data_IF_567837297091
#
_entry.id   IF_567837297091
#
_cell.length_a   1.000
_cell.length_b   1.000
_cell.length_c   1.000
_cell.angle_alpha   90.00
_cell.angle_beta   90.00
_cell.angle_gamma   90.00
#
_symmetry.space_group_name_H-M   'P 1'
#
loop_
_entity.id
_entity.type
_entity.pdbx_description
1 polymer ?
#
# COMPACT_ATOMS: atom_id res chain seq x y z
N UNK A 1 -6.05 7.05 -31.97
CA UNK A 1 -6.96 6.09 -31.32
C UNK A 1 -6.99 7.49 -29.90
N UNK A 2 -7.79 8.19 -29.80
CA UNK A 2 -7.17 8.57 -28.62
C UNK A 2 -7.86 7.50 -27.58
N UNK A 3 -7.21 7.50 -26.44
CA UNK A 3 -7.54 7.15 -24.94
C UNK A 3 -8.65 7.80 -24.30
N UNK A 4 -9.58 7.89 -24.22
CA UNK A 4 -10.59 8.46 -23.69
C UNK A 4 -10.04 9.55 -22.62
N UNK A 5 -9.77 10.44 -22.08
CA UNK A 5 -9.67 10.64 -20.67
C UNK A 5 -10.62 10.40 -19.79
N UNK A 6 -9.94 9.90 -18.77
CA UNK A 6 -10.78 9.39 -17.30
C UNK A 6 -10.90 9.94 -16.83
N UNK A 7 -12.42 10.57 -16.05
CA UNK A 7 -12.82 11.46 -15.40
C UNK A 7 -13.27 11.02 -14.63
N UNK A 8 -13.15 12.02 -13.05
CA UNK A 8 -13.24 11.47 -11.69
C UNK A 8 -14.27 12.52 -11.14
N UNK A 9 -14.93 11.91 -10.08
CA UNK A 9 -16.11 12.35 -9.31
C UNK A 9 -15.28 13.26 -8.48
N UNK A 10 -16.17 14.01 -7.51
CA UNK A 10 -15.53 14.68 -6.53
C UNK A 10 -15.86 13.36 -5.23
N UNK A 11 -16.75 12.62 -5.73
CA UNK A 11 -16.64 11.48 -4.25
C UNK A 11 -15.39 10.55 -4.74
N UNK A 12 -15.38 10.37 -6.01
CA UNK A 12 -13.56 9.46 -6.22
C UNK A 12 -12.82 10.42 -5.75
N UNK A 13 -12.72 11.65 -5.61
CA UNK A 13 -11.38 12.40 -5.61
C UNK A 13 -11.44 12.06 -3.82
N UNK A 14 -12.27 12.43 -3.16
CA UNK A 14 -12.57 12.32 -1.52
C UNK A 14 -12.10 10.93 -1.20
N UNK A 15 -12.59 10.09 -2.06
CA UNK A 15 -11.93 8.09 -1.63
C UNK A 15 -10.67 8.16 -1.73
N UNK A 16 -9.99 8.70 -2.78
CA UNK A 16 -8.37 8.78 -3.10
C UNK A 16 -7.48 9.55 -2.55
N UNK A 17 -7.69 10.85 -1.92
CA UNK A 17 -7.19 11.38 -1.20
C UNK A 17 -7.21 11.39 0.44
N UNK A 18 -8.95 11.38 0.60
CA UNK A 18 -8.95 11.28 2.07
C UNK A 18 -9.85 12.68 2.48
N UNK A 19 -9.60 13.47 1.82
CA UNK A 19 -10.16 14.77 2.20
C UNK A 19 -11.61 14.91 1.64
N UNK A 20 -12.13 15.15 2.46
CA UNK A 20 -13.50 15.69 2.18
C UNK A 20 -14.38 16.66 1.14
N UNK A 21 -15.65 16.25 0.42
CA UNK A 21 -15.65 16.52 -0.97
C UNK A 21 -15.70 18.21 -0.46
N UNK A 22 -16.63 18.63 0.88
CA UNK A 22 -16.33 20.00 0.96
C UNK A 22 -15.34 20.69 1.51
N UNK A 23 -14.35 20.10 1.57
CA UNK A 23 -12.75 20.83 2.18
C UNK A 23 -12.67 21.26 0.50
N UNK A 24 -12.35 20.14 -0.63
CA UNK A 24 -12.16 20.15 -1.63
C UNK A 24 -12.63 20.93 -2.51
N UNK A 25 -14.45 21.59 -2.44
CA UNK A 25 -14.30 22.68 -3.00
C UNK A 25 -14.37 23.95 -2.21
N UNK A 26 -13.86 23.71 -0.97
CA UNK A 26 -13.51 25.02 -0.82
C UNK A 26 -12.23 25.84 -1.20
N UNK A 27 -11.30 24.70 -1.16
CA UNK A 27 -9.92 24.50 -2.02
C UNK A 27 -9.95 25.04 -3.06
N UNK A 28 -10.58 24.16 -3.99
CA UNK A 28 -10.96 24.95 -5.29
C UNK A 28 -11.55 26.22 -5.51
N UNK A 29 -12.37 26.51 -4.88
CA UNK A 29 -13.09 28.15 -4.49
C UNK A 29 -12.15 29.26 -3.95
N UNK A 30 -10.97 28.93 -3.01
CA UNK A 30 -10.62 29.62 -2.40
C UNK A 30 -9.24 29.95 -2.98
N UNK A 31 -8.40 28.85 -3.27
CA UNK A 31 -7.07 28.56 -3.80
C UNK A 31 -6.64 28.17 -5.14
N UNK A 32 -7.62 27.86 -5.82
CA UNK A 32 -7.85 27.38 -7.08
C UNK A 32 -6.88 26.46 -7.54
N UNK A 33 -6.62 25.01 -6.26
CA UNK A 33 -5.94 24.31 -7.03
C UNK A 33 -6.10 23.38 -7.74
N UNK A 34 -7.58 23.40 -7.78
CA UNK A 34 -8.33 22.42 -9.03
C UNK A 34 -9.17 23.41 -9.87
N UNK A 35 -9.30 22.93 -11.25
CA UNK A 35 -9.74 23.72 -11.89
C UNK A 35 -10.80 22.36 -12.80
N UNK A 36 -12.14 21.76 -12.18
CA UNK A 36 -12.34 21.28 -13.22
C UNK A 36 -13.50 21.36 -14.06
N UNK A 37 -13.87 20.69 -14.94
CA UNK A 37 -14.58 20.57 -15.61
C UNK A 37 -16.07 20.48 -15.32
N UNK A 38 -16.89 21.16 -16.47
CA UNK A 38 -18.65 20.98 -15.68
C UNK A 38 -19.59 20.43 -17.29
N UNK A 39 -20.13 19.43 -16.47
CA UNK A 39 -21.27 19.20 -17.75
C UNK A 39 -22.19 19.79 -17.99
N UNK A 40 -23.06 19.75 -18.84
CA UNK A 40 -23.93 20.64 -19.18
C UNK A 40 -25.44 20.64 -18.02
N UNK A 41 -25.57 19.72 -16.94
CA UNK A 41 -25.82 19.42 -16.31
C UNK A 41 -25.32 20.01 -14.88
N UNK A 42 -24.35 20.63 -14.93
CA UNK A 42 -23.34 21.58 -13.81
C UNK A 42 -22.66 20.31 -12.97
N UNK A 43 -22.13 19.39 -13.39
CA UNK A 43 -22.00 18.27 -12.42
C UNK A 43 -20.11 18.48 -12.68
N UNK A 44 -19.34 18.63 -11.40
CA UNK A 44 -17.63 18.29 -11.70
C UNK A 44 -17.09 17.29 -11.95
N UNK A 45 -16.56 17.26 -13.07
CA UNK A 45 -15.85 16.48 -13.12
C UNK A 45 -14.17 16.87 -13.84
N UNK A 46 -13.09 15.70 -13.06
CA UNK A 46 -11.69 15.97 -12.36
C UNK A 46 -11.07 15.04 -13.53
N UNK A 47 -9.89 15.92 -14.43
CA UNK A 47 -8.78 15.12 -15.09
C UNK A 47 -7.81 14.15 -13.46
N UNK A 48 -7.36 13.05 -14.80
CA UNK A 48 -6.21 13.02 -14.01
C UNK A 48 -5.06 13.42 -13.34
N UNK A 49 -4.67 14.18 -13.94
CA UNK A 49 -3.66 15.57 -13.23
C UNK A 49 -4.43 16.54 -12.37
N UNK A 50 -5.82 16.67 -12.30
CA UNK A 50 -6.22 16.98 -11.23
C UNK A 50 -6.02 16.26 -10.08
N UNK A 51 -6.36 14.73 -9.95
CA UNK A 51 -6.45 13.94 -9.16
C UNK A 51 -5.45 13.82 -8.72
N UNK A 52 -4.24 13.70 -9.51
CA UNK A 52 -2.67 13.75 -9.14
C UNK A 52 -2.36 15.09 -8.00
N UNK A 53 -2.66 16.17 -8.94
CA UNK A 53 -2.37 17.66 -7.96
C UNK A 53 -2.79 17.55 -6.76
N UNK A 54 -4.13 17.04 -6.64
CA UNK A 54 -4.80 16.61 -5.08
C UNK A 54 -4.48 15.54 -4.15
N UNK A 55 -3.94 14.86 -4.49
CA UNK A 55 -2.99 13.92 -4.08
C UNK A 55 -1.64 14.33 -3.78
N UNK A 56 -1.48 14.99 -4.25
CA UNK A 56 -0.04 15.79 -3.63
C UNK A 56 0.18 16.64 -2.75
N UNK A 57 -1.27 17.32 -3.02
CA UNK A 57 -1.61 18.61 -2.33
C UNK A 57 -2.12 17.89 -0.94
N UNK A 58 -2.94 16.89 -0.74
CA UNK A 58 -3.05 16.11 0.07
C UNK A 58 -1.76 15.68 1.23
N UNK A 59 -0.78 15.10 0.59
CA UNK A 59 0.52 14.30 1.32
C UNK A 59 0.93 15.47 2.47
N UNK A 60 1.39 16.49 1.18
CA UNK A 60 2.20 17.98 1.69
C UNK A 60 1.17 18.42 2.99
N UNK A 61 -0.54 18.77 2.96
CA UNK A 61 -0.85 19.07 3.85
C UNK A 61 -1.11 18.63 5.23
N UNK A 62 -1.00 17.04 4.98
CA UNK A 62 -0.82 15.96 5.92
C UNK A 62 0.53 15.88 6.74
N UNK A 63 1.35 16.71 6.10
CA UNK A 63 2.76 16.43 6.64
C UNK A 63 2.87 17.96 7.43
N UNK A 64 1.66 18.99 7.63
CA UNK A 64 2.35 20.14 8.12
C UNK A 64 1.98 21.24 7.58
N UNK A 65 2.16 20.83 5.75
CA UNK A 65 1.94 22.33 4.87
C UNK A 65 0.57 23.11 5.34
N UNK A 66 0.79 24.42 5.55
CA UNK A 66 -0.84 24.90 5.25
C UNK A 66 -1.29 25.03 4.03
N UNK A 67 -2.40 24.86 3.49
CA UNK A 67 -3.37 24.57 2.11
C UNK A 67 -3.12 26.36 1.64
N UNK A 68 -3.04 27.72 2.07
CA UNK A 68 -2.90 28.71 1.60
C UNK A 68 -0.94 28.71 1.14
N UNK A 69 -0.14 27.93 1.31
CA UNK A 69 1.49 27.66 1.31
C UNK A 69 1.32 26.93 0.01
N UNK A 70 1.04 26.09 0.01
CA UNK A 70 0.93 24.43 -1.22
C UNK A 70 0.34 25.55 -2.26
N UNK A 71 -1.15 26.02 -2.31
CA UNK A 71 -1.75 26.92 -3.06
C UNK A 71 -0.58 27.95 -4.30
N UNK A 72 0.66 28.28 -3.55
CA UNK A 72 0.89 29.15 -4.41
C UNK A 72 2.53 28.70 -4.66
N UNK A 73 2.98 27.40 -4.45
CA UNK A 73 3.92 26.43 -5.01
C UNK A 73 3.70 26.09 -6.43
N UNK A 74 4.89 26.43 -7.62
CA UNK A 74 5.03 26.07 -8.90
C UNK A 74 5.10 23.92 -8.97
N UNK A 75 5.19 23.71 -9.83
CA UNK A 75 5.19 21.90 -9.95
C UNK A 75 6.63 21.73 -9.08
N UNK A 76 7.51 22.56 -9.92
CA UNK A 76 8.73 22.29 -9.27
C UNK A 76 9.34 22.58 -8.19
N UNK A 77 8.54 23.50 -7.02
CA UNK A 77 8.18 23.58 -6.02
C UNK A 77 7.75 22.77 -5.24
N UNK A 78 6.58 22.34 -5.75
CA UNK A 78 5.58 21.30 -4.92
C UNK A 78 6.54 19.93 -4.76
N UNK A 79 7.54 19.65 -6.02
CA UNK A 79 8.48 18.42 -5.90
C UNK A 79 9.46 18.89 -4.90
N UNK A 80 9.93 19.33 -4.83
CA UNK A 80 11.32 19.57 -3.75
C UNK A 80 10.58 19.52 -2.58
N UNK A 81 9.09 20.05 -2.05
CA UNK A 81 8.49 19.94 -0.62
C UNK A 81 8.24 18.41 -0.26
N UNK A 82 7.17 17.68 -1.62
CA UNK A 82 7.18 16.31 -1.17
C UNK A 82 8.65 15.92 -1.51
N UNK A 83 9.84 16.07 -2.10
CA UNK A 83 11.21 15.58 -1.79
C UNK A 83 11.41 15.46 0.22
N UNK A 84 11.51 16.86 0.25
CA UNK A 84 11.48 17.08 1.94
C UNK A 84 10.73 16.36 2.83
N UNK A 85 9.27 16.59 2.69
CA UNK A 85 8.45 16.09 3.12
C UNK A 85 8.27 13.91 3.64
N UNK A 86 8.98 13.66 2.32
CA UNK A 86 8.84 11.79 2.52
C UNK A 86 9.79 12.29 3.62
N UNK A 87 10.72 12.83 4.00
CA UNK A 87 11.79 12.70 5.19
C UNK A 87 10.92 12.94 6.64
N UNK A 88 10.02 12.38 6.42
CA UNK A 88 9.48 11.89 8.25
C UNK A 88 10.55 10.91 8.73
N UNK A 89 11.44 11.29 9.61
CA UNK A 89 12.25 10.21 10.36
C UNK A 89 13.40 9.66 9.06
N UNK A 90 14.41 10.91 8.58
CA UNK A 90 15.49 10.52 9.16
C UNK A 90 15.77 9.78 10.27
N UNK A 91 15.57 8.64 10.14
CA UNK A 91 16.35 8.12 11.53
C UNK A 91 17.50 8.69 11.86
N UNK A 92 17.06 9.24 13.21
CA UNK A 92 18.09 10.23 14.09
C UNK A 92 19.78 9.47 13.97
N UNK A 93 20.03 8.39 13.21
CA UNK A 93 21.17 7.70 13.10
C UNK A 93 22.10 8.56 11.78
N UNK A 94 21.02 8.83 10.72
CA UNK A 94 21.41 9.68 9.60
C UNK A 94 21.92 8.42 8.28
N UNK A 95 21.70 7.50 9.08
CA UNK A 95 21.86 5.99 8.20
C UNK A 95 20.78 5.90 6.51
N UNK A 96 19.48 6.19 6.42
CA UNK A 96 18.60 5.98 5.75
C UNK A 96 18.61 7.12 4.73
N UNK A 97 18.98 7.60 3.19
CA UNK A 97 19.65 8.01 2.82
C UNK A 97 18.71 7.82 1.15
N UNK A 98 17.16 7.89 1.39
CA UNK A 98 16.34 7.54 0.42
C UNK A 98 16.60 8.73 -0.76
N UNK A 99 16.99 10.00 -0.76
CA UNK A 99 17.46 10.38 -2.33
C UNK A 99 18.59 9.52 -2.79
N UNK A 100 19.39 8.73 -2.81
CA UNK A 100 20.28 8.07 -3.36
C UNK A 100 20.21 6.64 -4.05
N UNK A 101 18.95 6.11 -3.07
CA UNK A 101 18.22 4.78 -3.41
C UNK A 101 17.40 5.10 -4.68
N UNK A 102 16.59 6.40 -4.80
CA UNK A 102 15.93 6.59 -5.70
C UNK A 102 16.93 7.42 -6.98
N UNK A 103 18.08 7.73 -6.67
CA UNK A 103 18.75 8.41 -8.05
C UNK A 103 18.88 7.05 -8.63
N UNK A 104 19.85 5.79 -7.64
CA UNK A 104 20.18 4.67 -8.72
C UNK A 104 18.69 3.88 -9.16
N UNK A 105 17.59 3.65 -8.64
CA UNK A 105 16.24 3.59 -9.53
C UNK A 105 16.24 4.43 -10.79
N UNK A 106 16.10 5.21 -10.51
CA UNK A 106 16.11 6.58 -11.80
C UNK A 106 16.41 6.00 -12.89
N UNK A 107 18.22 5.61 -12.55
CA UNK A 107 18.86 4.53 -14.01
C UNK A 107 18.14 3.28 -14.36
N UNK A 108 17.85 2.70 -13.82
CA UNK A 108 17.36 1.21 -13.95
C UNK A 108 18.50 0.60 -13.50
N UNK A 109 19.32 1.00 -12.57
CA UNK A 109 20.88 0.05 -11.96
C UNK A 109 20.40 -0.69 -10.92
N UNK A 110 19.78 -1.89 -11.87
CA UNK A 110 19.36 -2.96 -10.43
C UNK A 110 20.52 -3.42 -9.42
N UNK A 111 21.62 -3.90 -10.10
CA UNK A 111 22.54 -4.35 -9.01
C UNK A 111 22.78 -3.07 -8.08
N UNK A 112 23.33 -1.85 -8.82
CA UNK A 112 23.55 -0.78 -7.67
C UNK A 112 22.70 -0.72 -5.91
N UNK A 113 21.33 -0.74 -6.80
CA UNK A 113 20.03 -0.57 -6.16
C UNK A 113 19.76 -1.54 -5.42
N UNK A 114 20.16 -2.63 -5.84
CA UNK A 114 19.89 -4.09 -5.20
C UNK A 114 20.91 -4.36 -3.86
N UNK A 115 22.22 -3.75 -4.30
CA UNK A 115 23.26 -3.56 -3.07
C UNK A 115 22.99 -2.59 -2.39
N UNK A 116 22.49 -1.33 -2.51
CA UNK A 116 22.53 -0.63 -0.93
C UNK A 116 20.86 -1.03 0.07
N UNK A 117 19.96 -1.90 -0.65
CA UNK A 117 18.86 -2.27 0.03
C UNK A 117 19.60 -3.65 0.55
N UNK A 118 20.38 -4.19 0.20
CA UNK A 118 21.00 -5.39 0.90
C UNK A 118 21.34 -5.09 2.30
N UNK A 119 22.40 -3.53 1.80
CA UNK A 119 23.12 -3.47 3.44
C UNK A 119 22.51 -2.97 4.64
N UNK A 120 20.86 -2.66 4.12
CA UNK A 120 19.85 -2.54 5.43
C UNK A 120 19.69 -3.63 5.44
N UNK A 121 19.49 -4.72 4.59
CA UNK A 121 18.89 -5.86 5.32
C UNK A 121 19.95 -6.81 6.13
N UNK A 122 21.30 -6.64 5.85
CA UNK A 122 22.58 -6.92 6.59
C UNK A 122 22.52 -6.72 7.83
N UNK A 123 22.25 -5.03 8.09
CA UNK A 123 22.27 -4.11 8.91
C UNK A 123 21.11 -4.44 9.96
N UNK A 124 20.16 -4.71 9.52
CA UNK A 124 18.82 -4.22 10.75
C UNK A 124 18.08 -5.66 10.63
N UNK A 125 18.49 -6.40 9.70
CA UNK A 125 17.07 -7.99 9.20
C UNK A 125 16.22 -7.20 8.49
N UNK A 126 15.69 -8.57 7.48
CA UNK A 126 14.50 -8.29 6.40
C UNK A 126 13.57 -7.75 6.95
N UNK A 127 12.65 -8.00 8.09
CA UNK A 127 11.75 -6.86 8.77
C UNK A 127 11.82 -5.77 9.05
N UNK A 128 13.23 -5.77 9.85
CA UNK A 128 13.09 -3.81 9.85
C UNK A 128 13.84 -3.10 9.21
N UNK A 129 14.41 -3.81 7.86
CA UNK A 129 14.63 -3.12 6.76
C UNK A 129 13.48 -3.08 5.61
N UNK A 130 12.44 -3.99 5.72
CA UNK A 130 11.03 -3.23 5.27
C UNK A 130 10.52 -2.57 5.78
N UNK A 131 10.18 -2.20 7.38
CA UNK A 131 9.42 -1.41 8.20
C UNK A 131 10.10 -0.07 8.00
N UNK A 132 11.62 -0.27 8.29
CA UNK A 132 11.96 1.13 8.03
C UNK A 132 12.29 2.11 7.15
N UNK A 133 12.57 1.32 5.64
CA UNK A 133 13.09 1.52 4.60
C UNK A 133 12.66 1.13 3.40
N UNK A 134 12.16 0.03 3.09
CA UNK A 134 11.47 -0.40 1.53
C UNK A 134 10.28 0.08 1.68
N UNK A 135 9.57 -0.10 2.92
CA UNK A 135 7.83 0.52 3.01
C UNK A 135 8.20 2.00 2.38
N UNK A 136 8.48 3.04 3.26
CA UNK A 136 8.98 4.32 3.17
C UNK A 136 9.38 4.70 1.80
N UNK A 137 10.35 4.15 1.17
CA UNK A 137 10.65 4.10 -0.05
C UNK A 137 9.63 3.52 -1.09
N UNK A 138 8.90 2.95 -0.90
CA UNK A 138 7.76 2.63 -1.36
C UNK A 138 6.73 3.43 -1.71
N UNK A 139 6.17 4.22 -0.47
CA UNK A 139 5.58 5.06 -0.44
C UNK A 139 6.02 6.60 -1.20
N UNK A 140 7.24 6.83 -0.74
CA UNK A 140 7.92 7.83 -1.57
C UNK A 140 7.64 8.18 -3.26
N UNK A 141 8.29 6.90 -3.36
CA UNK A 141 8.45 6.46 -5.23
C UNK A 141 7.30 6.65 -5.79
N UNK A 142 5.86 6.44 -5.00
CA UNK A 142 4.82 6.37 -5.45
C UNK A 142 4.14 7.98 -5.38
N UNK A 143 4.44 8.66 -4.28
CA UNK A 143 4.48 10.10 -4.43
C UNK A 143 4.75 11.20 -5.34
N UNK A 144 6.45 10.31 -5.70
CA UNK A 144 6.86 11.12 -7.09
C UNK A 144 6.47 10.82 -8.15
N UNK A 145 6.30 9.47 -8.38
CA UNK A 145 5.09 8.66 -9.82
C UNK A 145 4.04 9.99 -9.53
N UNK A 146 2.94 10.17 -8.36
CA UNK A 146 1.87 10.52 -8.97
C UNK A 146 2.02 12.42 -9.18
N UNK A 147 3.70 12.87 -8.85
CA UNK A 147 3.75 14.19 -8.86
C UNK A 147 4.38 14.54 -10.59
N UNK A 148 4.40 12.82 -11.01
CA UNK A 148 5.37 13.10 -12.57
C UNK A 148 6.60 13.72 -12.24
N UNK A 149 7.38 13.28 -11.63
CA UNK A 149 8.89 13.22 -10.95
C UNK A 149 9.70 11.88 -11.44
N UNK A 150 8.72 10.76 -11.21
CA UNK A 150 9.12 10.17 -11.81
C UNK A 150 8.35 9.09 -12.89
N UNK A 151 8.71 8.46 -13.80
CA UNK A 151 7.45 7.54 -14.96
C UNK A 151 6.87 6.71 -13.85
N UNK A 152 5.98 6.16 -14.11
CA UNK A 152 5.72 5.04 -13.86
C UNK A 152 6.42 3.33 -13.57
N UNK A 153 6.84 3.55 -14.85
CA UNK A 153 8.12 2.35 -14.75
C UNK A 153 9.66 2.90 -13.83
N UNK A 154 10.12 3.23 -13.52
CA UNK A 154 10.43 3.80 -12.26
C UNK A 154 9.94 3.16 -11.56
N UNK A 155 8.92 3.95 -10.67
CA UNK A 155 8.15 3.52 -9.53
C UNK A 155 8.15 2.45 -9.51
N UNK A 156 7.43 1.12 -10.58
CA UNK A 156 7.41 0.08 -10.64
C UNK A 156 8.27 -1.14 -10.65
N UNK A 157 9.99 -0.32 -11.05
CA UNK A 157 11.00 -1.13 -11.01
C UNK A 157 11.57 -1.30 -9.28
N UNK A 158 11.77 0.14 -8.33
CA UNK A 158 11.68 -0.08 -7.24
C UNK A 158 10.92 -1.10 -6.14
N UNK A 159 9.17 -1.02 -7.03
CA UNK A 159 8.87 -2.12 -6.27
C UNK A 159 9.23 -3.36 -6.79
N UNK A 160 9.32 -3.99 -7.63
CA UNK A 160 10.12 -4.93 -8.21
C UNK A 160 11.13 -5.70 -7.75
N UNK A 161 12.56 -4.40 -7.50
CA UNK A 161 13.51 -4.86 -6.64
C UNK A 161 13.02 -5.60 -5.26
N UNK A 162 12.06 -4.46 -4.40
CA UNK A 162 11.93 -4.73 -3.53
C UNK A 162 11.28 -5.94 -3.37
N UNK A 163 10.73 -6.54 -4.22
CA UNK A 163 9.93 -7.69 -3.53
C UNK A 163 10.50 -9.09 -4.38
N UNK A 164 11.80 -8.51 -4.88
CA UNK A 164 12.84 -9.97 -5.14
C UNK A 164 13.60 -10.29 -3.98
N UNK A 165 13.84 -8.91 -3.50
CA UNK A 165 14.46 -9.37 -1.77
C UNK A 165 13.62 -10.03 -0.58
N UNK A 166 12.40 -9.18 -0.96
CA UNK A 166 11.58 -10.37 -0.02
C UNK A 166 11.26 -11.45 -0.21
N UNK A 167 10.88 -11.83 -1.67
CA UNK A 167 10.77 -13.54 -1.77
C UNK A 167 12.12 -14.66 -1.67
N UNK A 168 13.49 -13.46 -1.69
CA UNK A 168 15.02 -14.37 -1.50
C UNK A 168 14.88 -14.31 -0.05
N UNK A 169 14.38 -13.86 0.63
CA UNK A 169 14.71 -13.51 2.15
C UNK A 169 13.61 -14.77 2.69
N UNK A 170 12.42 -14.54 2.42
CA UNK A 170 11.85 -15.75 2.54
C UNK A 170 12.00 -17.09 2.24
N UNK A 171 12.45 -17.54 0.76
CA UNK A 171 12.97 -18.90 0.46
C UNK A 171 14.56 -19.34 1.28
N UNK A 172 14.79 -18.29 2.10
CA UNK A 172 16.68 -18.59 2.94
C UNK A 172 16.10 -19.04 4.37
N UNK A 173 15.10 -19.28 4.56
CA UNK A 173 14.54 -20.15 5.71
C UNK A 173 14.28 -21.51 5.51
N UNK A 174 14.56 -22.38 6.32
CA UNK A 174 14.22 -23.40 6.41
C UNK A 174 13.05 -23.67 6.80
N UNK A 175 11.92 -24.87 5.47
CA UNK A 175 10.82 -25.39 5.97
C UNK A 175 10.66 -26.12 7.05
N UNK A 176 10.53 -25.16 8.33
CA UNK A 176 10.22 -25.98 9.46
C UNK A 176 8.94 -27.01 9.36
N UNK A 177 8.74 -28.13 9.72
CA UNK A 177 8.06 -28.91 9.65
C UNK A 177 6.86 -28.53 11.09
N UNK A 178 6.10 -27.50 10.16
CA UNK A 178 5.64 -27.04 11.46
C UNK A 178 3.71 -28.17 11.00
N UNK A 179 3.22 -27.96 12.14
CA UNK A 179 1.87 -28.58 11.81
C UNK A 179 0.84 -27.72 12.02
N UNK A 180 1.14 -26.04 11.66
CA UNK A 180 0.15 -24.93 11.69
C UNK A 180 0.34 -24.36 10.49
N UNK A 181 -0.43 -24.17 9.09
CA UNK A 181 -1.47 -23.96 7.78
C UNK A 181 -1.69 -22.07 8.36
N UNK A 182 -1.25 -21.66 7.43
CA UNK A 182 -2.04 -20.42 6.84
C UNK A 182 -2.15 -20.22 5.45
N UNK A 183 -3.36 -19.47 4.65
CA UNK A 183 -3.56 -19.32 3.39
C UNK A 183 -3.58 -17.58 3.49
N UNK A 184 -2.56 -17.39 2.31
CA UNK A 184 -2.66 -15.90 2.07
C UNK A 184 -3.30 -15.77 0.54
N UNK A 185 -4.35 -14.84 0.06
CA UNK A 185 -4.94 -14.84 -0.90
C UNK A 185 -4.98 -13.32 -1.21
N UNK A 186 -4.52 -13.02 -2.29
CA UNK A 186 -4.70 -12.04 -3.29
C UNK A 186 -5.74 -11.71 -4.06
N UNK A 187 -6.80 -10.83 -4.17
CA UNK A 187 -7.40 -10.81 -4.84
C UNK A 187 -8.22 -9.51 -5.17
N UNK A 188 -7.08 -8.73 -4.32
CA UNK A 188 -6.72 -6.94 -5.13
C UNK A 188 -6.24 -6.85 -6.14
N UNK A 189 -5.51 -5.57 -5.95
CA UNK A 189 -4.16 -4.81 -6.67
C UNK A 189 -3.29 -5.07 -6.40
N UNK A 190 -2.36 -4.72 -7.30
CA UNK A 190 -0.94 -5.04 -6.82
C UNK A 190 0.04 -3.83 -6.18
N UNK A 191 -1.23 -2.91 -5.44
CA UNK A 191 -0.38 -2.21 -4.48
C UNK A 191 0.04 -2.68 -3.06
N UNK A 192 -0.77 -3.49 -2.62
CA UNK A 192 -0.93 -4.21 -1.77
C UNK A 192 0.11 -5.72 -1.64
N UNK A 193 0.70 -5.94 -2.55
CA UNK A 193 1.55 -7.63 -3.17
C UNK A 193 2.85 -7.63 -2.05
N UNK A 194 3.74 -6.20 -2.54
CA UNK A 194 4.72 -6.32 -0.57
C UNK A 194 4.66 -6.89 0.37
N UNK A 195 2.90 -5.94 0.71
CA UNK A 195 3.09 -6.35 1.96
C UNK A 195 2.17 -7.86 2.23
N UNK A 196 2.06 -8.23 1.21
CA UNK A 196 1.37 -9.48 1.34
C UNK A 196 2.74 -10.58 1.52
N UNK A 197 3.86 -10.53 0.33
CA UNK A 197 4.85 -10.97 0.58
C UNK A 197 5.94 -11.21 2.00
N UNK A 198 5.53 -9.65 2.08
CA UNK A 198 6.31 -9.76 3.54
C UNK A 198 5.62 -10.17 4.85
N UNK A 199 4.55 -10.65 4.58
CA UNK A 199 3.31 -10.98 5.85
C UNK A 199 3.85 -12.38 5.65
N UNK A 200 3.91 -13.08 4.55
CA UNK A 200 3.96 -14.55 3.89
C UNK A 200 5.52 -15.02 4.74
N UNK A 201 6.32 -13.71 4.72
CA UNK A 201 7.54 -13.72 5.32
C UNK A 201 7.25 -14.13 6.78
N UNK A 202 7.08 -13.44 7.29
CA UNK A 202 6.56 -12.94 8.80
C UNK A 202 6.09 -14.56 9.50
N UNK A 203 4.99 -14.50 8.23
CA UNK A 203 4.22 -16.47 8.89
C UNK A 203 5.28 -17.00 9.13
N UNK A 204 6.20 -17.31 8.09
CA UNK A 204 6.90 -18.41 7.68
C UNK A 204 8.52 -18.42 9.18
N UNK A 205 8.53 -16.97 9.03
CA UNK A 205 9.57 -16.75 10.35
C UNK A 205 8.92 -17.60 12.44
N UNK A 206 7.71 -17.40 12.05
CA UNK A 206 6.57 -17.95 13.08
C UNK A 206 6.99 -19.36 12.67
N UNK A 207 7.27 -20.29 11.49
CA UNK A 207 6.95 -21.34 11.76
C UNK A 207 5.74 -22.38 10.89
N UNK A 208 5.24 -21.19 10.54
CA UNK A 208 3.54 -21.57 9.70
C UNK A 208 4.25 -21.95 8.45
N UNK A 209 3.33 -22.81 7.51
CA UNK A 209 3.38 -23.50 6.48
C UNK A 209 2.61 -22.68 5.68
N UNK A 210 2.79 -21.96 4.59
CA UNK A 210 2.07 -20.37 3.75
C UNK A 210 1.57 -20.87 2.78
N UNK A 211 0.40 -20.84 2.16
CA UNK A 211 -0.30 -21.02 0.91
C UNK A 211 -0.17 -19.97 0.26
N UNK A 212 0.16 -19.41 -0.69
CA UNK A 212 0.19 -18.25 -1.17
C UNK A 212 -0.55 -18.18 -2.61
N UNK A 213 -1.29 -17.47 -2.93
CA UNK A 213 -1.97 -17.55 -4.18
C UNK A 213 -2.59 -16.20 -4.85
N UNK A 214 -3.15 -15.88 -5.64
CA UNK A 214 -3.53 -14.37 -6.23
C UNK A 214 -4.19 -14.64 -7.74
N UNK A 215 -5.17 -13.73 -7.69
CA UNK A 215 -6.33 -13.57 -8.98
C UNK A 215 -7.64 -14.28 -8.64
N UNK A 216 -8.25 -14.09 -9.59
CA UNK A 216 -9.86 -14.03 -9.44
C UNK A 216 -9.85 -15.62 -8.27
N UNK A 217 -10.79 -15.54 -7.48
CA UNK A 217 -10.78 -16.63 -6.79
C UNK A 217 -12.37 -16.52 -6.00
N UNK A 218 -12.67 -17.75 -6.17
CA UNK A 218 -14.38 -17.50 -5.08
C UNK A 218 -14.41 -18.15 -4.05
N UNK A 219 -15.09 -18.49 -3.53
CA UNK A 219 -15.20 -18.89 -2.31
C UNK A 219 -15.36 -20.22 -2.38
N UNK A 220 -15.67 -21.11 -3.62
CA UNK A 220 -15.19 -22.71 -3.28
C UNK A 220 -13.88 -22.76 -3.66
N UNK A 221 -13.09 -22.00 -4.48
CA UNK A 221 -11.56 -21.99 -4.08
C UNK A 221 -10.55 -22.09 -3.22
N UNK A 222 -11.56 -21.08 -2.62
CA UNK A 222 -10.65 -21.17 -1.01
C UNK A 222 -10.99 -22.39 -0.35
N UNK A 223 -12.32 -22.80 -0.40
CA UNK A 223 -12.53 -24.58 -0.21
C UNK A 223 -11.96 -25.19 -0.29
N UNK A 224 -11.45 -25.53 -1.56
CA UNK A 224 -10.49 -26.04 -2.30
C UNK A 224 -9.81 -26.36 -1.62
N UNK A 225 -9.01 -24.95 -1.63
CA UNK A 225 -7.59 -25.30 -0.99
C UNK A 225 -7.65 -25.72 0.53
N UNK A 226 -8.47 -25.00 1.15
CA UNK A 226 -8.70 -26.14 2.64
C UNK A 226 -9.03 -27.31 2.87
N UNK A 227 -9.73 -27.78 1.54
CA UNK A 227 -9.94 -29.36 2.02
C UNK A 227 -8.50 -29.97 1.58
N UNK A 228 -7.47 -29.36 0.48
CA UNK A 228 -6.40 -30.46 0.18
C UNK A 228 -5.40 -30.05 1.42
N UNK A 229 -4.92 -28.64 1.50
CA UNK A 229 -4.45 -28.56 2.31
C UNK A 229 -5.25 -27.60 3.81
N UNK A 230 -5.84 -28.27 4.85
CA UNK A 230 -5.79 -27.34 5.99
C UNK A 230 -5.34 -26.58 6.27
N UNK A 231 -5.98 -25.24 6.49
CA UNK A 231 -5.12 -23.90 7.55
C UNK A 231 -6.53 -23.34 8.57
N UNK A 232 -5.37 -22.95 9.67
CA UNK A 232 -5.78 -22.02 10.39
C UNK A 232 -5.84 -20.43 10.45
N UNK A 233 -5.61 -19.94 10.02
CA UNK A 233 -5.45 -18.48 9.49
C UNK A 233 -5.29 -18.18 8.06
N UNK A 234 -6.27 -17.57 7.62
CA UNK A 234 -6.97 -16.93 6.43
C UNK A 234 -5.95 -14.88 6.49
N UNK A 235 -5.36 -15.06 5.31
CA UNK A 235 -5.26 -13.44 5.16
C UNK A 235 -5.32 -13.19 3.90
N UNK A 236 -6.68 -12.10 3.51
CA UNK A 236 -6.95 -11.95 2.52
C UNK A 236 -6.64 -10.37 1.67
N UNK A 237 -6.61 -9.80 0.84
CA UNK A 237 -6.24 -8.62 0.13
C UNK A 237 -7.07 -8.79 -1.26
N UNK A 238 -8.31 -7.44 -0.50
CA UNK A 238 -9.40 -7.68 -1.16
C UNK A 238 -9.67 -6.44 -1.84
N UNK A 239 -10.36 -6.04 -3.55
CA UNK A 239 -10.34 -4.97 -3.81
C UNK A 239 -10.86 -3.80 -3.37
N UNK A 240 -10.19 -3.03 -3.70
CA UNK A 240 -11.18 -1.27 -2.40
C UNK A 240 -12.47 -0.99 -2.98
N UNK A 241 -13.26 -1.30 -3.86
CA UNK A 241 -14.32 -0.99 -4.33
C UNK A 241 -15.20 -2.22 -3.59
N UNK A 242 -15.07 -2.90 -2.65
CA UNK A 242 -15.87 -4.26 -1.87
C UNK A 242 -16.36 -3.17 -0.93
N UNK A 243 -18.06 -3.34 -0.95
CA UNK A 243 -18.66 -2.50 0.17
C UNK A 243 -18.26 -3.06 1.73
N UNK A 244 -17.74 -2.59 2.97
CA UNK A 244 -17.17 -3.04 4.16
C UNK A 244 -18.18 -4.16 4.64
N UNK A 245 -19.34 -3.83 4.70
CA UNK A 245 -20.51 -4.79 5.16
C UNK A 245 -20.45 -5.97 4.65
N UNK A 246 -20.16 -6.06 3.43
CA UNK A 246 -20.37 -7.43 2.57
C UNK A 246 -19.03 -8.54 2.74
N UNK A 247 -17.80 -7.36 2.85
CA UNK A 247 -16.75 -7.93 3.47
C UNK A 247 -16.37 -8.32 4.64
N UNK A 248 -17.01 -7.93 5.38
CA UNK A 248 -17.54 -8.50 6.99
C UNK A 248 -18.09 -9.83 6.84
N UNK A 249 -19.10 -9.79 6.30
CA UNK A 249 -20.40 -11.37 6.23
C UNK A 249 -19.41 -12.11 5.77
N UNK A 250 -18.79 -11.83 4.63
CA UNK A 250 -17.85 -12.67 4.11
C UNK A 250 -16.64 -14.11 5.16
N UNK A 251 -15.83 -12.67 5.34
CA UNK A 251 -15.33 -12.90 6.22
C UNK A 251 -15.81 -13.96 7.61
N UNK A 252 -16.64 -13.32 8.02
CA UNK A 252 -17.31 -13.62 9.81
C UNK A 252 -18.37 -15.42 8.89
N UNK A 253 -18.77 -15.66 7.48
CA UNK A 253 -19.23 -17.04 7.30
C UNK A 253 -17.93 -17.79 6.53
N UNK A 254 -16.98 -17.26 5.92
CA UNK A 254 -15.71 -18.03 6.02
C UNK A 254 -14.81 -18.47 6.90
N UNK A 255 -15.02 -17.62 7.98
CA UNK A 255 -14.36 -18.25 9.47
C UNK A 255 -14.98 -19.17 10.29
N UNK A 256 -16.53 -18.93 10.16
CA UNK A 256 -17.12 -20.08 10.54
C UNK A 256 -17.29 -21.71 10.13
N UNK A 257 -17.41 -21.56 8.80
CA UNK A 257 -17.37 -22.51 7.98
C UNK A 257 -16.42 -23.29 8.06
N UNK A 258 -15.15 -22.60 7.51
CA UNK A 258 -13.90 -23.60 7.90
C UNK A 258 -13.19 -23.54 9.01
N UNK A 259 -13.99 -23.18 10.09
CA UNK A 259 -13.52 -23.41 11.91
C UNK A 259 -11.86 -22.67 11.62
N UNK A 260 -11.74 -21.67 11.23
CA UNK A 260 -10.53 -20.61 11.08
C UNK A 260 -10.36 -19.63 12.49
N UNK A 261 -8.98 -20.08 12.84
CA UNK A 261 -9.00 -19.39 14.21
C UNK A 261 -8.20 -18.02 14.51
N UNK A 262 -8.11 -17.21 12.81
CA UNK A 262 -8.02 -15.85 12.72
C UNK A 262 -8.38 -15.58 11.02
N UNK A 263 -9.00 -14.12 10.97
CA UNK A 263 -9.42 -13.58 9.47
C UNK A 263 -7.92 -12.33 9.37
N UNK A 264 -7.39 -12.51 8.97
CA UNK A 264 -6.58 -10.69 8.41
C UNK A 264 -7.10 -10.45 7.00
N UNK A 265 -7.35 -9.03 6.81
CA UNK A 265 -8.33 -8.66 5.85
C UNK A 265 -7.06 -7.53 5.46
N UNK A 266 -6.82 -7.22 4.42
CA UNK A 266 -5.84 -6.27 4.00
C UNK A 266 -6.00 -5.69 3.00
N UNK A 267 -5.95 -3.74 3.35
CA UNK A 267 -6.92 -3.00 2.29
C UNK A 267 -7.00 -1.59 3.35
N UNK A 268 -7.67 -0.53 2.14
CA UNK A 268 -8.13 0.39 2.46
C UNK A 268 -9.23 0.64 3.74
N UNK A 269 -9.33 -0.51 4.90
CA UNK A 269 -10.37 -0.54 5.44
C UNK A 269 -10.38 0.40 6.65
N UNK A 270 -11.49 1.76 6.79
CA UNK A 270 -11.23 2.74 8.15
C UNK A 270 -9.70 3.03 8.67
N UNK A 271 -9.66 4.03 9.25
CA UNK A 271 -8.78 4.30 10.26
C UNK A 271 -9.52 4.39 11.45
N UNK A 272 -10.74 3.76 11.53
CA UNK A 272 -11.40 4.03 13.06
C UNK A 272 -10.99 2.84 13.54
N UNK A 273 -9.92 1.69 13.42
CA UNK A 273 -9.81 0.90 14.35
C UNK A 273 -11.13 0.04 14.42
N UNK A 274 -11.95 -0.22 13.73
CA UNK A 274 -13.26 -0.74 14.18
C UNK A 274 -13.33 -2.21 13.63
N UNK A 275 -12.81 -2.75 12.89
CA UNK A 275 -12.67 -4.28 11.98
C UNK A 275 -12.13 -5.02 12.82
N UNK A 276 -12.29 -5.13 14.22
CA UNK A 276 -11.58 -6.02 15.02
C UNK A 276 -12.90 -6.89 15.87
N UNK A 277 -13.34 -8.21 15.29
CA UNK A 277 -14.51 -8.71 15.70
C UNK A 277 -13.90 -10.34 16.06
N UNK A 278 -13.67 -10.71 17.32
CA UNK A 278 -13.23 -12.12 17.58
C UNK A 278 -11.96 -12.47 17.09
N UNK A 279 -12.23 -13.12 15.74
CA UNK A 279 -11.78 -13.45 14.79
C UNK A 279 -11.12 -13.37 13.77
N UNK A 280 -11.75 -12.01 13.49
CA UNK A 280 -11.10 -11.35 11.89
C UNK A 280 -10.95 -9.84 12.53
N UNK A 281 -9.69 -9.55 11.46
CA UNK A 281 -9.29 -8.02 12.04
C UNK A 281 -8.50 -7.59 10.72
N UNK A 282 -9.02 -6.23 10.57
CA UNK A 282 -8.18 -5.64 9.42
C UNK A 282 -7.15 -4.60 9.64
N UNK A 283 -6.25 -4.71 8.72
CA UNK A 283 -4.75 -4.35 8.78
C UNK A 283 -4.79 -3.56 7.58
N UNK A 284 -3.81 -1.93 8.03
CA UNK A 284 -3.87 -1.11 6.86
C UNK A 284 -2.17 -0.55 6.57
N UNK A 285 -1.16 -1.45 7.55
CA UNK A 285 0.21 -1.07 7.50
C UNK A 285 1.13 -2.10 7.86
N UNK A 286 2.36 -2.07 6.95
CA UNK A 286 3.25 -2.88 7.53
C UNK A 286 3.39 -3.23 8.90
N UNK A 287 4.07 -2.43 9.81
CA UNK A 287 3.79 -2.27 11.43
C UNK A 287 2.94 -3.32 12.25
N UNK A 288 1.56 -2.19 11.43
CA UNK A 288 0.25 -3.59 11.93
C UNK A 288 0.54 -5.07 11.31
N UNK A 289 0.97 -5.24 10.25
CA UNK A 289 0.86 -6.63 10.10
C UNK A 289 2.02 -7.13 10.83
N UNK A 290 3.14 -6.83 11.04
CA UNK A 290 4.14 -7.61 11.92
C UNK A 290 3.46 -7.51 13.44
N UNK A 291 2.97 -6.26 14.12
CA UNK A 291 2.04 -6.65 15.70
C UNK A 291 1.47 -7.87 15.56
N UNK A 292 0.66 -7.71 14.47
CA UNK A 292 -0.23 -8.97 14.13
C UNK A 292 -0.01 -10.33 14.10
N UNK A 293 1.04 -10.41 13.48
CA UNK A 293 1.95 -11.90 13.25
C UNK A 293 2.57 -11.89 14.50
N UNK A 294 3.21 -10.96 15.55
CA UNK A 294 3.91 -11.30 17.03
C UNK A 294 2.43 -11.76 18.06
N UNK A 295 1.50 -11.39 17.97
CA UNK A 295 -0.16 -12.23 18.35
C UNK A 295 -0.03 -13.25 18.13
N UNK A 296 0.16 -14.11 17.11
CA UNK A 296 0.39 -15.30 16.57
C UNK A 296 0.78 -16.73 17.94
#
# INVERSE_FOLDING_TARGET
MNAGSRTYSIKDLENFCGIKAHTIRMWEKRYGILTPERSDSNIRHYTEDELKKLITVSILNRNGLKISKIARLNDSELLKEVLKSGTGDENSDGTFKPGELIMSALRFSEEEFREKLNQYVVEKGLAQAYLQVFHPLMQKARALWLTDCISKPQEQFIRHVIRTILIAGDMSHEVQTSSQSAAIINLGDNESENNLVFLKYLLRQKGFNVVYTEGTLSVDDIRGIHKVRPFSILALNLPASEPDEEVRGFCDATARELDLKRVLVLGRYDNSGTWSNGKTKAVCSPAGLAEWADSL
#
